data_IF_333652818393
#
_entry.id   IF_333652818393
#
_cell.length_a   1.000
_cell.length_b   1.000
_cell.length_c   1.000
_cell.angle_alpha   90.00
_cell.angle_beta   90.00
_cell.angle_gamma   90.00
#
_symmetry.space_group_name_H-M   'P 1'
#
loop_
_entity.id
_entity.type
_entity.pdbx_description
1 polymer ?
#
# COMPACT_ATOMS: atom_id res chain seq x y z
N UNK A 1 4.34 20.13 -17.06
CA UNK A 1 3.88 18.96 -17.49
C UNK A 1 3.95 18.37 -15.62
N UNK A 2 3.14 18.02 -15.41
CA UNK A 2 2.67 17.40 -13.38
C UNK A 2 3.22 16.16 -13.42
N UNK A 3 3.61 15.21 -14.82
CA UNK A 3 3.95 13.86 -14.34
C UNK A 3 5.57 13.75 -14.47
N UNK A 4 6.06 13.21 -13.71
CA UNK A 4 7.21 12.39 -14.07
C UNK A 4 7.09 11.21 -15.15
N UNK A 5 8.35 11.13 -16.38
CA UNK A 5 8.19 10.25 -16.99
C UNK A 5 8.99 8.94 -16.92
N UNK A 6 9.41 8.75 -15.57
CA UNK A 6 10.18 7.67 -15.15
C UNK A 6 8.87 6.40 -14.85
N UNK A 7 9.09 5.25 -14.77
CA UNK A 7 8.50 4.34 -14.65
C UNK A 7 9.72 3.21 -14.86
N UNK A 8 9.22 2.55 -13.23
CA UNK A 8 9.72 1.28 -13.08
C UNK A 8 9.03 0.14 -12.65
N UNK A 9 8.46 -0.50 -13.74
CA UNK A 9 8.01 -2.33 -13.71
C UNK A 9 8.49 -2.94 -13.01
N UNK A 10 7.80 -3.59 -11.96
CA UNK A 10 8.40 -5.44 -11.20
C UNK A 10 7.65 -5.60 -11.07
N UNK A 11 7.55 -6.90 -12.05
CA UNK A 11 6.68 -8.72 -12.21
C UNK A 11 6.88 -9.30 -10.52
N UNK A 12 5.89 -9.78 -10.31
CA UNK A 12 5.36 -10.07 -8.96
C UNK A 12 5.33 -11.91 -9.28
N UNK A 13 6.15 -12.13 -9.79
CA UNK A 13 6.20 -13.83 -10.12
C UNK A 13 6.16 -14.79 -8.66
N UNK A 14 6.30 -14.56 -7.39
CA UNK A 14 5.82 -15.11 -6.23
C UNK A 14 5.21 -14.41 -5.10
N UNK A 15 4.17 -15.37 -4.19
CA UNK A 15 3.78 -14.55 -3.57
C UNK A 15 4.65 -13.71 -2.17
N UNK A 16 5.99 -14.53 -1.74
CA UNK A 16 6.82 -13.57 -0.94
C UNK A 16 6.73 -12.30 -1.85
N UNK A 17 7.03 -11.94 -2.85
CA UNK A 17 7.11 -11.01 -3.67
C UNK A 17 5.74 -10.10 -3.51
N UNK A 18 4.86 -10.38 -3.31
CA UNK A 18 3.20 -10.01 -3.49
C UNK A 18 3.54 -9.29 -2.06
N UNK A 19 3.82 -10.51 -1.29
CA UNK A 19 3.38 -9.83 0.57
C UNK A 19 4.32 -8.41 0.96
N UNK A 20 6.09 -8.77 0.48
CA UNK A 20 6.78 -7.85 0.55
C UNK A 20 6.69 -6.46 0.36
N UNK A 21 5.96 -6.85 -1.11
CA UNK A 21 5.27 -4.92 -1.67
C UNK A 21 4.24 -4.33 -1.44
N UNK A 22 3.46 -5.26 -0.57
CA UNK A 22 1.95 -5.10 -0.15
C UNK A 22 2.35 -4.51 1.24
N UNK A 23 3.65 -5.19 1.90
CA UNK A 23 4.07 -4.42 3.28
C UNK A 23 4.73 -3.38 3.04
N UNK A 24 5.20 -3.10 1.82
CA UNK A 24 6.36 -1.35 1.43
C UNK A 24 5.12 -0.40 1.27
N UNK A 25 4.12 -0.92 1.05
CA UNK A 25 3.21 0.23 0.53
C UNK A 25 2.36 0.49 1.37
N UNK A 26 1.90 -0.20 2.43
CA UNK A 26 0.97 -0.16 3.60
C UNK A 26 2.10 0.72 4.53
N UNK A 27 3.25 0.46 4.70
CA UNK A 27 4.49 1.29 5.65
C UNK A 27 5.07 2.49 5.17
N UNK A 28 4.60 2.63 3.92
CA UNK A 28 5.51 4.14 3.15
C UNK A 28 4.43 5.47 3.96
N UNK A 29 3.82 5.48 4.37
CA UNK A 29 2.87 6.29 5.27
C UNK A 29 3.68 6.37 6.54
N UNK A 30 3.91 5.38 7.49
CA UNK A 30 4.57 5.64 8.55
C UNK A 30 6.18 5.78 8.22
N UNK A 31 6.94 5.24 7.20
CA UNK A 31 8.40 5.44 7.09
C UNK A 31 8.51 6.84 6.50
N UNK A 32 7.73 7.64 6.17
CA UNK A 32 7.52 9.31 5.65
C UNK A 32 7.16 10.28 6.89
N UNK A 33 6.61 9.14 8.07
CA UNK A 33 6.57 10.26 9.11
C UNK A 33 5.14 11.06 9.18
N UNK A 34 4.19 10.37 8.65
CA UNK A 34 2.92 11.12 8.03
C UNK A 34 1.92 10.51 9.40
N UNK A 35 1.83 9.50 9.72
CA UNK A 35 1.20 8.74 10.40
C UNK A 35 1.75 7.47 11.52
N UNK A 36 1.33 7.23 12.30
CA UNK A 36 2.06 6.33 13.27
C UNK A 36 1.95 4.55 13.27
N UNK A 37 0.81 4.69 12.74
CA UNK A 37 0.79 2.91 11.92
C UNK A 37 0.26 3.00 10.49
N UNK A 38 0.08 1.97 10.12
CA UNK A 38 -0.08 1.86 8.59
C UNK A 38 -1.57 2.01 8.03
N UNK A 39 -2.58 1.27 9.11
CA UNK A 39 -4.14 1.60 9.08
C UNK A 39 -4.64 2.93 9.30
N UNK A 40 -3.77 4.01 10.34
CA UNK A 40 -4.43 5.62 10.89
C UNK A 40 -4.12 6.21 8.76
N UNK A 41 -3.28 5.78 7.90
CA UNK A 41 -3.53 6.58 6.79
C UNK A 41 -4.74 6.63 5.90
N UNK A 42 -5.37 7.62 6.08
CA UNK A 42 -6.87 8.13 5.21
C UNK A 42 -6.72 7.08 3.67
N UNK A 43 -5.50 7.68 2.89
CA UNK A 43 -5.79 7.12 1.61
C UNK A 43 -5.08 5.28 1.37
N UNK A 44 -5.23 4.88 2.50
CA UNK A 44 -4.21 3.50 2.62
C UNK A 44 -5.36 2.31 2.46
N UNK A 45 -4.91 1.25 1.83
CA UNK A 45 -6.17 0.01 1.89
C UNK A 45 -5.38 -0.76 3.30
N UNK A 46 -4.52 -0.05 3.48
CA UNK A 46 -4.41 -0.19 4.70
C UNK A 46 -5.03 -0.77 6.10
N UNK A 47 -6.16 0.09 5.54
CA UNK A 47 -7.19 0.48 6.78
C UNK A 47 -7.63 -1.01 6.80
N UNK A 48 -8.38 -1.59 5.60
CA UNK A 48 -9.14 -2.77 5.01
C UNK A 48 -8.27 -3.88 5.35
N UNK A 49 -7.09 -3.78 5.35
CA UNK A 49 -6.63 -4.59 6.09
C UNK A 49 -5.97 -5.67 7.75
N UNK A 50 -6.33 -4.31 8.30
CA UNK A 50 -6.81 -3.87 9.39
C UNK A 50 -8.59 -4.17 9.79
N UNK A 51 -8.99 -4.60 8.89
CA UNK A 51 -10.15 -4.84 9.58
C UNK A 51 -11.01 -3.47 9.70
N UNK A 52 -10.44 -2.39 9.56
CA UNK A 52 -11.72 -1.26 9.34
C UNK A 52 -12.17 -1.08 7.88
N UNK A 53 -13.31 -0.23 8.23
CA UNK A 53 -13.64 0.45 6.71
C UNK A 53 -12.83 1.25 5.79
N UNK A 54 -11.99 1.06 4.40
CA UNK A 54 -11.47 2.11 4.20
C UNK A 54 -12.46 2.76 3.24
N UNK A 55 -11.87 4.11 2.57
CA UNK A 55 -12.50 4.74 1.70
C UNK A 55 -13.47 3.94 0.27
N UNK A 56 -12.56 3.09 0.32
CA UNK A 56 -13.19 2.51 -1.00
C UNK A 56 -13.54 0.64 -0.54
N UNK A 57 -14.60 0.27 -1.73
CA UNK A 57 -14.62 -1.34 -1.85
C UNK A 57 -12.93 -1.96 -1.97
N UNK A 58 -12.63 -3.27 -1.93
CA UNK A 58 -11.23 -3.71 -2.17
C UNK A 58 -11.86 -5.15 -2.65
N UNK A 59 -10.64 -5.72 -2.98
CA UNK A 59 -11.06 -6.85 -3.03
C UNK A 59 -9.51 -7.34 -2.36
N UNK A 60 -9.46 -8.38 -1.74
CA UNK A 60 -7.98 -9.19 -1.10
C UNK A 60 -7.40 -9.76 -2.13
N UNK A 61 -6.02 -9.22 -1.92
CA UNK A 61 -4.87 -10.50 -2.92
C UNK A 61 -5.16 -11.40 -2.24
N UNK A 62 -5.41 -12.69 -2.95
CA UNK A 62 -4.50 -14.20 -2.51
C UNK A 62 -3.15 -14.92 -2.75
#
# INVERSE_FOLDING_TARGET
QVWQQEYHPVELGTNEMMEQRLDYLHENPVKEGWVDNPQDYLYSSARDYAGRKGLLDIMFVE
#
